data_IF_462490585518
#
_entry.id   IF_462490585518
#
_cell.length_a   1.000
_cell.length_b   1.000
_cell.length_c   1.000
_cell.angle_alpha   90.00
_cell.angle_beta   90.00
_cell.angle_gamma   90.00
#
_symmetry.space_group_name_H-M   'P 1'
#
loop_
_entity.id
_entity.type
_entity.pdbx_description
1 polymer ?
#
# COMPACT_ATOMS: atom_id res chain seq x y z
N UNK A 1 23.67 6.13 -9.45
CA UNK A 1 23.22 8.09 -9.05
C UNK A 1 22.19 7.73 -8.51
N UNK A 2 22.39 9.05 -7.38
CA UNK A 2 21.23 8.57 -6.27
C UNK A 2 20.46 10.69 -6.10
N UNK A 3 19.69 11.41 -5.68
CA UNK A 3 19.16 12.59 -5.43
C UNK A 3 17.86 13.37 -5.84
N UNK A 4 17.46 14.22 -5.55
CA UNK A 4 16.02 14.67 -5.89
C UNK A 4 15.71 15.27 -6.79
N UNK A 5 17.07 15.07 -8.20
CA UNK A 5 16.82 15.66 -9.18
C UNK A 5 16.43 14.15 -10.44
N UNK A 6 16.07 13.08 -9.36
CA UNK A 6 15.64 11.59 -10.24
C UNK A 6 13.81 12.02 -10.20
N UNK A 7 13.20 12.63 -8.98
CA UNK A 7 12.05 12.87 -8.94
C UNK A 7 11.47 13.57 -10.33
N UNK A 8 10.18 12.97 -11.10
CA UNK A 8 9.49 12.81 -12.24
C UNK A 8 9.88 12.06 -13.21
N UNK A 9 11.35 11.63 -13.49
CA UNK A 9 12.01 10.88 -14.40
C UNK A 9 12.20 9.50 -14.61
N UNK A 10 11.92 9.08 -15.60
CA UNK A 10 12.19 7.67 -16.27
C UNK A 10 13.16 7.33 -16.52
N UNK A 11 14.27 6.71 -16.02
CA UNK A 11 15.21 5.93 -15.90
C UNK A 11 15.79 4.48 -16.37
N UNK A 12 16.76 4.38 -16.85
CA UNK A 12 17.14 2.78 -16.95
C UNK A 12 17.90 2.35 -15.52
N UNK A 13 18.12 1.06 -15.12
CA UNK A 13 18.90 0.70 -13.88
C UNK A 13 20.54 1.10 -13.63
N UNK A 14 20.82 1.84 -14.66
CA UNK A 14 22.32 2.49 -14.36
C UNK A 14 22.58 3.71 -14.46
N UNK A 15 20.63 4.50 -14.42
CA UNK A 15 20.63 6.00 -13.84
C UNK A 15 20.13 7.10 -15.50
N UNK A 16 20.74 6.23 -16.98
CA UNK A 16 20.33 7.09 -18.07
C UNK A 16 18.81 7.50 -18.01
N UNK A 17 18.56 8.38 -19.14
CA UNK A 17 16.86 8.88 -19.09
C UNK A 17 16.67 8.23 -20.29
N UNK A 18 15.95 7.77 -19.92
CA UNK A 18 14.66 6.87 -20.94
C UNK A 18 13.41 8.12 -21.43
N UNK A 19 13.57 9.50 -21.45
CA UNK A 19 12.31 10.24 -20.99
C UNK A 19 12.25 11.29 -21.65
N UNK A 20 13.95 11.50 -22.85
CA UNK A 20 14.46 12.48 -23.46
C UNK A 20 15.03 13.34 -23.09
N UNK A 21 15.29 13.35 -21.32
CA UNK A 21 15.41 14.06 -20.86
C UNK A 21 17.41 14.71 -20.61
N UNK A 22 17.19 15.75 -20.38
CA UNK A 22 19.12 16.12 -19.98
C UNK A 22 19.55 14.84 -18.69
N UNK A 23 20.75 14.17 -19.27
CA UNK A 23 21.45 13.23 -18.31
C UNK A 23 21.09 13.48 -16.76
N UNK A 24 21.35 13.14 -15.88
CA UNK A 24 20.82 13.57 -14.21
C UNK A 24 22.00 13.94 -13.51
N UNK A 25 21.66 15.09 -13.48
CA UNK A 25 22.87 15.76 -12.85
C UNK A 25 23.19 16.22 -11.37
N UNK A 26 23.67 14.70 -11.02
CA UNK A 26 23.97 14.27 -9.45
C UNK A 26 25.99 13.45 -9.48
N UNK A 27 26.25 14.02 -8.61
CA UNK A 27 27.86 12.94 -8.40
C UNK A 27 27.20 12.73 -7.01
N UNK A 28 26.19 12.27 -6.34
CA UNK A 28 26.03 11.56 -5.75
C UNK A 28 25.79 9.81 -5.70
N UNK A 29 26.38 8.86 -5.22
CA UNK A 29 26.15 8.09 -6.11
C UNK A 29 26.01 6.28 -4.22
N UNK A 30 25.27 5.65 -4.75
CA UNK A 30 24.80 4.60 -3.74
C UNK A 30 25.55 3.43 -4.41
N UNK A 31 26.00 2.27 -3.53
CA UNK A 31 26.04 1.18 -4.09
C UNK A 31 25.01 0.38 -4.29
N UNK A 32 24.34 -0.75 -5.63
CA UNK A 32 23.56 -1.41 -5.68
C UNK A 32 23.18 -2.20 -4.40
N UNK A 33 24.21 -2.91 -4.28
CA UNK A 33 24.21 -3.97 -3.31
C UNK A 33 24.48 -3.25 -1.92
N UNK A 34 23.81 -3.44 -1.05
CA UNK A 34 24.00 -3.07 0.24
C UNK A 34 23.38 -4.16 1.41
N UNK A 35 23.94 -4.23 2.51
CA UNK A 35 23.43 -5.04 3.39
C UNK A 35 22.51 -4.31 4.44
N UNK A 36 21.19 -5.42 4.95
CA UNK A 36 20.01 -4.68 5.16
C UNK A 36 20.38 -4.19 6.43
N UNK A 37 19.19 -2.87 6.98
CA UNK A 37 19.50 -2.25 8.10
C UNK A 37 19.68 -3.37 9.16
N UNK A 38 20.51 -3.33 10.20
CA UNK A 38 20.62 -4.30 11.66
C UNK A 38 19.43 -4.23 12.31
N UNK A 39 18.82 -5.26 13.06
CA UNK A 39 17.90 -5.13 13.92
C UNK A 39 17.80 -4.09 14.82
N UNK A 40 19.06 -3.83 15.54
CA UNK A 40 19.11 -2.26 16.42
C UNK A 40 19.12 -0.77 15.41
N UNK A 41 19.11 -1.24 14.08
CA UNK A 41 18.75 0.46 13.45
C UNK A 41 17.44 0.40 13.00
N UNK A 42 16.44 -0.62 13.60
CA UNK A 42 14.85 -0.63 13.17
C UNK A 42 14.16 -0.60 14.21
N UNK A 43 12.90 0.07 13.94
CA UNK A 43 11.63 -0.05 15.19
C UNK A 43 10.58 -0.40 14.34
N UNK A 44 9.50 -0.59 15.44
CA UNK A 44 8.52 -1.24 14.74
C UNK A 44 7.38 -0.40 13.69
N UNK A 45 6.81 -1.18 12.78
CA UNK A 45 6.15 -0.45 11.63
C UNK A 45 4.79 -0.43 12.18
N UNK A 46 4.22 1.02 12.79
CA UNK A 46 3.15 1.52 13.29
C UNK A 46 1.97 2.79 12.36
N UNK A 47 3.08 3.13 11.48
CA UNK A 47 2.44 4.66 10.56
C UNK A 47 1.24 3.41 9.09
N UNK A 48 -0.16 3.77 9.18
CA UNK A 48 -0.20 3.26 7.91
C UNK A 48 0.32 4.19 6.40
N UNK A 49 0.67 3.27 5.55
CA UNK A 49 0.75 3.52 4.27
C UNK A 49 -0.62 3.82 3.69
N UNK A 50 -1.41 4.26 3.37
CA UNK A 50 -2.51 4.18 2.64
C UNK A 50 -2.58 4.27 1.50
N UNK A 51 -3.13 3.25 0.57
CA UNK A 51 -3.49 2.68 -0.39
C UNK A 51 -4.52 3.60 -1.19
N UNK A 52 -5.86 3.71 -0.50
CA UNK A 52 -6.53 4.65 -0.99
C UNK A 52 -7.66 3.39 -1.61
N UNK A 53 -6.95 2.22 -1.63
CA UNK A 53 -8.08 1.19 -1.70
C UNK A 53 -9.27 0.55 -0.43
N UNK A 54 -10.24 0.92 -0.59
CA UNK A 54 -10.92 0.35 0.42
C UNK A 54 -10.69 -1.27 1.04
N UNK A 55 -10.65 -2.25 -0.09
CA UNK A 55 -10.33 -2.91 0.34
C UNK A 55 -9.12 -4.15 1.12
N UNK A 56 -7.82 -3.25 0.41
CA UNK A 56 -6.34 -3.53 0.99
C UNK A 56 -6.36 -2.46 2.41
N UNK A 57 -7.21 -1.11 2.78
CA UNK A 57 -6.79 -0.16 3.78
C UNK A 57 -7.44 -0.96 4.88
N UNK A 58 -8.63 -1.38 4.29
CA UNK A 58 -9.54 -2.12 5.58
C UNK A 58 -9.40 -3.20 6.35
N UNK A 59 -9.03 -4.46 4.78
CA UNK A 59 -8.87 -5.92 5.46
C UNK A 59 -7.35 -6.26 5.67
N UNK A 60 -6.22 -5.71 4.56
CA UNK A 60 -4.86 -5.93 4.56
C UNK A 60 -3.95 -4.69 4.83
N UNK A 61 -3.95 -3.60 5.69
CA UNK A 61 -3.57 -2.70 6.01
C UNK A 61 -1.58 -2.67 6.12
N UNK A 62 -1.52 -2.16 5.12
CA UNK A 62 0.10 -1.94 5.00
C UNK A 62 0.96 -0.48 5.63
N UNK A 63 1.60 -1.20 6.58
CA UNK A 63 2.23 -0.32 7.13
C UNK A 63 3.63 0.54 6.26
N UNK A 64 4.08 1.60 7.22
CA UNK A 64 5.28 2.38 6.15
C UNK A 64 6.60 1.82 6.92
N UNK A 65 7.31 0.83 6.16
CA UNK A 65 8.72 0.26 6.16
C UNK A 65 8.24 -1.58 6.33
N UNK A 66 6.86 -1.63 6.07
CA UNK A 66 6.45 -3.09 5.50
C UNK A 66 6.85 -3.23 4.14
N UNK A 67 6.94 -5.05 3.91
CA UNK A 67 7.14 -5.95 2.53
C UNK A 67 5.64 -6.36 2.17
N UNK A 68 4.90 -5.98 1.55
CA UNK A 68 3.86 -7.03 1.20
C UNK A 68 3.64 -7.30 -0.51
N UNK A 69 3.36 -8.60 -0.31
CA UNK A 69 3.66 -9.34 -1.70
C UNK A 69 2.11 -8.44 -2.73
N UNK A 70 1.61 -8.53 -3.47
CA UNK A 70 1.12 -8.60 -4.37
C UNK A 70 1.19 -9.39 -5.97
N UNK A 71 0.03 -10.52 -5.45
CA UNK A 71 0.59 -11.75 -6.10
C UNK A 71 -0.76 -12.15 -6.77
N UNK A 72 -0.84 -12.82 -7.95
CA UNK A 72 -2.31 -13.50 -9.08
C UNK A 72 -1.71 -13.74 -10.42
N UNK A 73 -2.04 -13.97 -11.17
CA UNK A 73 -2.81 -14.27 -12.43
C UNK A 73 -1.97 -13.32 -13.47
N UNK A 74 -1.97 -13.55 -14.79
CA UNK A 74 -1.89 -12.32 -15.52
C UNK A 74 -3.49 -11.53 -15.95
N UNK A 75 -3.23 -9.97 -15.61
CA UNK A 75 -4.03 -9.50 -15.72
C UNK A 75 -5.45 -9.41 -15.04
N UNK A 76 -5.04 -9.83 -13.69
CA UNK A 76 -6.23 -9.56 -12.36
C UNK A 76 -5.88 -8.46 -11.45
N UNK A 77 -4.84 -7.39 -12.24
CA UNK A 77 -4.92 -5.90 -11.29
C UNK A 77 -3.81 -5.92 -10.23
N UNK A 78 -2.71 -6.73 -10.37
CA UNK A 78 -1.43 -6.65 -9.93
C UNK A 78 -1.15 -5.41 -10.10
N UNK A 79 -0.86 -4.78 -11.05
CA UNK A 79 -0.43 -3.24 -11.25
C UNK A 79 -0.73 -2.39 -11.14
N UNK A 80 -2.38 -2.42 -11.29
CA UNK A 80 -3.54 -1.62 -11.17
C UNK A 80 -3.56 -0.97 -9.73
N UNK A 81 -3.66 -1.96 -8.83
CA UNK A 81 -3.42 -1.32 -7.33
C UNK A 81 -1.77 -0.84 -6.93
N UNK A 82 -0.71 -1.46 -7.43
CA UNK A 82 -0.11 -0.45 -7.43
C UNK A 82 0.21 1.29 -7.96
N UNK A 83 -0.07 1.18 -9.11
CA UNK A 83 -0.42 2.42 -9.20
C UNK A 83 -1.32 3.37 -8.88
N UNK A 84 -2.79 2.89 -8.23
CA UNK A 84 -3.62 3.76 -7.06
C UNK A 84 -2.59 3.64 -6.15
N UNK A 85 -1.77 2.86 -5.80
CA UNK A 85 -0.67 3.23 -4.44
C UNK A 85 -0.35 4.22 -4.51
N UNK A 86 0.34 4.51 -5.67
CA UNK A 86 1.53 5.64 -5.55
C UNK A 86 0.38 6.96 -5.72
N UNK A 87 -0.63 7.16 -6.89
CA UNK A 87 -1.50 7.98 -7.03
C UNK A 87 -1.65 8.21 -5.43
N UNK A 88 -2.50 7.90 -4.62
CA UNK A 88 -2.89 8.33 -3.05
C UNK A 88 -1.58 8.69 -2.16
N UNK A 89 -0.25 8.28 -2.87
CA UNK A 89 0.57 9.51 -2.02
C UNK A 89 1.03 10.77 -2.16
N UNK A 90 0.27 11.31 -2.95
CA UNK A 90 0.08 12.73 -3.70
C UNK A 90 0.06 13.16 -2.45
N UNK A 91 0.57 14.51 -1.64
CA UNK A 91 0.70 15.31 -1.23
C UNK A 91 0.86 14.89 0.34
N UNK A 92 1.48 13.21 0.67
CA UNK A 92 1.85 12.52 1.88
C UNK A 92 3.35 12.85 2.29
N UNK A 93 3.86 13.11 0.93
CA UNK A 93 5.08 13.36 1.63
C UNK A 93 6.03 11.97 0.73
N UNK A 94 5.70 10.73 0.51
CA UNK A 94 6.02 9.68 0.86
C UNK A 94 6.73 10.02 -1.12
N UNK A 95 7.84 9.29 -1.20
CA UNK A 95 8.63 9.03 -1.93
C UNK A 95 8.10 7.74 -2.97
N UNK A 96 8.46 7.84 -4.40
CA UNK A 96 7.57 6.77 -4.78
C UNK A 96 8.86 6.36 -5.49
N UNK A 97 9.04 4.85 -5.63
CA UNK A 97 10.17 4.34 -6.80
C UNK A 97 8.95 3.12 -7.84
N UNK A 98 9.09 3.24 -8.67
CA UNK A 98 8.49 2.34 -9.73
C UNK A 98 9.61 1.50 -10.57
N UNK A 99 9.30 0.28 -10.58
CA UNK A 99 10.66 -0.62 -10.93
C UNK A 99 9.93 -1.50 -12.22
N UNK A 100 9.92 -1.19 -13.48
CA UNK A 100 9.31 -1.90 -14.10
C UNK A 100 10.18 -2.98 -14.62
N UNK A 101 10.22 -4.64 -14.57
CA UNK A 101 10.82 -5.69 -15.25
C UNK A 101 10.70 -6.46 -15.68
N UNK A 102 11.36 -6.13 -16.88
CA UNK A 102 10.89 -7.04 -18.13
C UNK A 102 9.77 -6.88 -18.86
N UNK A 103 9.46 -5.87 -18.96
CA UNK A 103 7.59 -5.30 -19.30
C UNK A 103 8.19 -4.92 -20.96
N UNK A 104 7.00 -4.42 -21.17
CA UNK A 104 6.97 -4.19 -22.70
C UNK A 104 6.87 -2.61 -22.44
N UNK A 105 7.93 -1.80 -23.50
CA UNK A 105 7.84 -0.50 -23.27
C UNK A 105 6.75 0.61 -23.32
N UNK A 106 5.37 0.06 -24.29
CA UNK A 106 4.61 0.28 -24.29
C UNK A 106 3.35 0.42 -22.86
N UNK A 107 3.78 -0.70 -22.30
CA UNK A 107 3.15 -0.89 -21.28
C UNK A 107 3.66 0.32 -19.71
N UNK A 108 4.51 0.59 -19.88
CA UNK A 108 5.66 1.38 -19.22
C UNK A 108 5.20 2.74 -19.55
N UNK A 109 5.27 3.09 -20.83
CA UNK A 109 4.63 4.30 -21.12
C UNK A 109 3.20 4.46 -20.74
N UNK A 110 2.20 3.27 -20.91
CA UNK A 110 1.06 3.75 -20.35
C UNK A 110 0.91 3.85 -18.79
N UNK A 111 1.79 3.43 -17.93
CA UNK A 111 2.20 3.25 -16.91
C UNK A 111 2.20 4.91 -16.02
N UNK A 112 3.49 5.45 -16.73
CA UNK A 112 3.52 6.93 -16.70
C UNK A 112 3.17 7.58 -16.95
N UNK A 113 1.98 7.54 -18.40
CA UNK A 113 0.58 8.64 -18.93
C UNK A 113 0.25 8.76 -17.85
N UNK A 114 -0.44 7.64 -17.09
CA UNK A 114 -1.34 7.75 -15.97
C UNK A 114 -0.93 8.10 -14.67
N UNK A 115 0.15 8.26 -14.22
CA UNK A 115 1.09 8.80 -13.46
C UNK A 115 1.05 10.15 -13.72
N UNK A 116 1.24 10.98 -14.72
CA UNK A 116 1.19 12.11 -15.28
C UNK A 116 -0.18 12.97 -15.43
N UNK A 117 -0.88 11.89 -15.62
CA UNK A 117 -2.61 12.68 -15.34
C UNK A 117 -3.36 12.82 -14.08
N UNK A 118 -2.96 11.86 -13.35
CA UNK A 118 -2.96 12.29 -11.53
C UNK A 118 -1.97 13.41 -11.28
N UNK A 119 -1.12 13.61 -11.56
CA UNK A 119 0.14 14.68 -10.98
C UNK A 119 0.83 13.93 -10.02
N UNK A 120 0.91 12.21 -10.05
CA UNK A 120 2.05 11.26 -9.64
C UNK A 120 3.31 11.89 -9.84
N UNK A 121 3.45 11.71 -10.97
CA UNK A 121 5.34 11.83 -11.16
C UNK A 121 5.87 12.83 -10.56
N UNK A 122 5.54 13.97 -10.02
CA UNK A 122 6.19 14.61 -9.22
C UNK A 122 6.82 14.25 -8.18
N UNK A 123 6.57 13.18 -7.66
CA UNK A 123 7.11 12.43 -6.06
C UNK A 123 7.00 11.17 -6.64
N UNK A 124 7.01 10.40 -7.63
CA UNK A 124 7.58 9.54 -8.57
C UNK A 124 8.65 9.32 -9.57
N UNK A 125 9.90 8.32 -9.04
CA UNK A 125 10.88 8.13 -9.88
C UNK A 125 10.51 6.56 -10.48
N UNK A 126 10.27 6.25 -11.97
CA UNK A 126 10.48 5.25 -12.68
C UNK A 126 11.43 4.76 -13.13
N UNK A 127 12.12 3.15 -12.89
CA UNK A 127 13.00 2.64 -13.58
C UNK A 127 12.26 1.74 -14.32
N UNK A 128 12.91 1.78 -15.88
CA UNK A 128 12.81 0.64 -16.50
C UNK A 128 13.97 -0.52 -16.97
N UNK A 129 13.92 -1.37 -17.15
CA UNK A 129 14.15 -2.59 -17.40
C UNK A 129 13.53 -3.42 -18.71
N UNK A 130 13.57 -2.87 -19.79
CA UNK A 130 11.75 -3.46 -20.37
C UNK A 130 12.41 -5.21 -20.97
N UNK A 131 11.73 -5.49 -21.55
CA UNK A 131 11.38 -7.13 -22.25
C UNK A 131 12.93 -7.32 -23.39
N UNK A 132 13.04 -6.14 -23.77
CA UNK A 132 14.35 -5.67 -25.22
C UNK A 132 15.39 -5.68 -24.39
N UNK A 133 15.25 -5.72 -22.47
CA UNK A 133 16.73 -5.35 -22.09
C UNK A 133 17.77 -6.55 -22.11
N UNK A 134 18.84 -6.60 -22.45
CA UNK A 134 19.71 -7.70 -21.92
C UNK A 134 19.49 -8.13 -20.17
N UNK A 135 19.11 -9.32 -20.14
CA UNK A 135 19.40 -9.99 -18.70
C UNK A 135 20.10 -9.42 -17.30
N UNK A 136 21.43 -9.00 -17.63
CA UNK A 136 21.65 -8.36 -16.48
C UNK A 136 20.94 -7.14 -16.13
N UNK A 137 20.85 -6.54 -17.26
CA UNK A 137 19.93 -5.08 -16.35
C UNK A 137 18.36 -5.36 -16.00
N UNK A 138 17.63 -6.39 -16.63
CA UNK A 138 16.91 -6.73 -15.71
C UNK A 138 16.85 -7.43 -14.05
N UNK A 139 17.91 -7.92 -14.21
CA UNK A 139 18.39 -8.22 -12.52
C UNK A 139 19.08 -7.62 -12.13
N UNK A 140 19.57 -6.41 -12.37
CA UNK A 140 20.01 -5.43 -11.34
C UNK A 140 18.67 -3.79 -10.90
N UNK A 141 18.31 -3.76 -12.43
CA UNK A 141 17.01 -2.75 -12.41
C UNK A 141 15.79 -2.82 -10.50
N UNK A 142 15.72 -3.87 -9.73
CA UNK A 142 15.12 -3.69 -8.46
C UNK A 142 16.47 -3.05 -7.35
N UNK A 143 17.65 -3.73 -7.62
CA UNK A 143 18.52 -2.87 -6.73
C UNK A 143 18.93 -1.65 -6.92
N UNK A 144 18.87 -0.95 -7.72
CA UNK A 144 18.94 0.39 -8.40
C UNK A 144 17.93 0.90 -7.51
N UNK A 145 16.35 0.46 -8.30
CA UNK A 145 15.63 1.50 -7.37
C UNK A 145 15.50 1.58 -5.56
N UNK A 146 15.64 0.17 -5.35
CA UNK A 146 16.06 0.15 -3.74
C UNK A 146 17.36 1.20 -3.55
N UNK A 147 18.12 1.20 -3.75
CA UNK A 147 19.37 2.17 -3.64
C UNK A 147 18.66 3.45 -3.89
N UNK A 148 17.99 3.96 -4.85
CA UNK A 148 17.24 5.06 -5.18
C UNK A 148 16.85 5.47 -4.17
N UNK A 149 15.56 4.53 -3.68
CA UNK A 149 14.80 5.03 -2.08
C UNK A 149 15.45 4.55 -1.42
N UNK A 150 16.38 4.07 -0.84
CA UNK A 150 17.19 3.98 0.53
C UNK A 150 18.04 5.86 0.10
N UNK A 151 18.31 6.06 -0.26
CA UNK A 151 19.27 7.48 -0.41
C UNK A 151 17.78 8.32 0.29
N UNK A 152 16.73 8.28 0.36
CA UNK A 152 15.76 9.21 1.00
C UNK A 152 15.92 8.73 2.45
N UNK A 153 15.19 7.15 2.23
CA UNK A 153 14.98 6.58 3.59
C UNK A 153 15.92 7.31 4.51
N UNK A 154 17.50 7.38 3.93
CA UNK A 154 18.18 7.71 5.44
C UNK A 154 18.82 9.15 5.64
N UNK A 155 17.97 9.97 4.35
CA UNK A 155 17.16 11.22 4.97
C UNK A 155 16.42 11.47 6.08
N UNK A 156 15.82 10.67 6.48
CA UNK A 156 14.31 10.57 7.17
C UNK A 156 13.16 10.50 6.73
N UNK A 157 12.98 10.27 5.19
CA UNK A 157 12.00 10.68 4.26
C UNK A 157 11.24 9.54 4.39
N UNK A 158 10.14 9.27 3.71
CA UNK A 158 9.29 7.81 3.81
C UNK A 158 9.06 7.45 1.97
N UNK A 159 9.67 6.70 1.96
CA UNK A 159 9.47 5.83 0.43
C UNK A 159 8.84 4.26 0.00
N UNK A 160 8.37 4.53 -1.16
CA UNK A 160 7.79 3.13 -1.46
C UNK A 160 8.27 2.73 -2.60
N UNK A 161 8.55 1.77 -2.85
CA UNK A 161 9.47 1.11 -3.89
C UNK A 161 8.15 -0.05 -4.31
N UNK A 162 7.77 0.10 -5.66
CA UNK A 162 6.82 -0.91 -6.35
C UNK A 162 7.89 -1.87 -7.02
N UNK A 163 8.22 -3.12 -6.86
CA UNK A 163 8.76 -4.28 -8.32
C UNK A 163 7.77 -4.88 -8.68
N UNK A 164 7.59 -4.27 -10.53
CA UNK A 164 6.71 -4.88 -11.07
C UNK A 164 7.55 -5.58 -12.13
N UNK A 165 8.00 -6.88 -12.51
CA UNK A 165 7.40 -7.90 -10.90
C UNK A 165 8.81 -8.93 -10.98
N UNK A 166 9.01 -9.44 -10.02
CA UNK A 166 9.89 -9.83 -9.70
C UNK A 166 10.25 -11.90 -10.08
N UNK A 167 9.08 -12.26 -10.70
CA UNK A 167 9.07 -13.06 -11.00
C UNK A 167 9.86 -13.20 -12.24
N UNK A 168 9.95 -12.21 -13.63
CA UNK A 168 10.86 -11.65 -14.52
C UNK A 168 12.15 -11.31 -13.82
N UNK A 169 12.52 -10.73 -12.71
CA UNK A 169 14.34 -10.56 -12.31
C UNK A 169 14.29 -12.17 -11.73
N UNK A 170 13.92 -13.18 -11.41
CA UNK A 170 14.25 -14.26 -11.60
C UNK A 170 14.15 -15.30 -12.46
N UNK A 171 13.62 -15.00 -13.40
CA UNK A 171 13.71 -15.63 -14.85
C UNK A 171 14.57 -15.09 -15.35
N UNK A 172 15.19 -13.49 -15.22
CA UNK A 172 16.36 -13.16 -16.31
C UNK A 172 17.77 -13.51 -14.99
N UNK A 173 17.72 -13.34 -13.97
CA UNK A 173 18.78 -14.40 -13.25
C UNK A 173 19.06 -16.06 -13.81
N UNK A 174 18.31 -17.15 -13.50
CA UNK A 174 17.78 -17.68 -14.35
C UNK A 174 18.96 -18.24 -15.63
N UNK A 175 18.49 -17.12 -16.75
CA UNK A 175 19.12 -17.10 -18.07
C UNK A 175 20.54 -16.47 -17.64
N UNK A 176 21.00 -16.01 -16.76
CA UNK A 176 22.67 -15.46 -16.39
C UNK A 176 23.19 -16.52 -15.98
N UNK A 177 22.51 -17.48 -15.08
CA UNK A 177 23.50 -18.84 -14.34
C UNK A 177 22.94 -19.84 -15.54
N UNK A 178 22.22 -20.14 -16.08
CA UNK A 178 22.03 -21.14 -17.47
C UNK A 178 23.78 -20.94 -18.43
N UNK A 179 23.80 -19.45 -18.67
CA UNK A 179 24.79 -19.04 -19.50
C UNK A 179 26.24 -19.23 -19.07
N UNK A 180 26.22 -18.98 -17.41
CA UNK A 180 27.30 -19.40 -16.98
C UNK A 180 27.46 -20.92 -16.63
N UNK A 181 26.70 -21.71 -16.87
CA UNK A 181 26.62 -22.81 -16.99
C UNK A 181 26.63 -23.56 -15.26
N UNK A 182 25.96 -22.57 -14.06
CA UNK A 182 25.30 -22.97 -12.91
C UNK A 182 24.81 -23.97 -13.07
N UNK A 183 25.24 -25.13 -12.39
CA UNK A 183 24.16 -26.46 -11.84
C UNK A 183 22.55 -25.89 -11.56
N UNK A 184 21.57 -26.19 -12.37
CA UNK A 184 20.33 -25.78 -12.21
C UNK A 184 19.68 -26.55 -10.85
N UNK A 185 18.39 -25.75 -10.08
CA UNK A 185 18.10 -26.29 -9.43
C UNK A 185 16.49 -26.53 -9.52
N UNK A 186 15.15 -26.86 -8.71
CA UNK A 186 14.14 -26.56 -9.13
C UNK A 186 13.44 -25.53 -10.20
N UNK A 187 13.13 -26.04 -10.34
CA UNK A 187 12.35 -25.45 -12.35
C UNK A 187 13.46 -24.57 -12.35
N UNK A 188 14.73 -25.18 -12.53
CA UNK A 188 15.76 -24.72 -13.75
C UNK A 188 16.39 -23.28 -12.71
N UNK A 189 15.91 -22.79 -11.85
CA UNK A 189 16.03 -21.55 -10.76
C UNK A 189 17.84 -22.31 -10.46
N UNK A 190 18.63 -21.10 -10.29
CA UNK A 190 20.09 -21.81 -9.82
C UNK A 190 19.83 -21.52 -7.83
N UNK A 191 20.55 -22.46 -7.13
CA UNK A 191 20.16 -22.89 -5.91
C UNK A 191 19.73 -21.27 -4.67
N UNK A 192 20.39 -20.36 -5.12
CA UNK A 192 20.61 -18.92 -4.55
C UNK A 192 20.08 -17.79 -4.84
N UNK A 193 18.58 -18.16 -5.53
CA UNK A 193 17.32 -17.80 -6.43
C UNK A 193 16.53 -17.21 -4.69
N UNK A 194 16.73 -18.03 -3.97
CA UNK A 194 15.92 -17.41 -2.49
C UNK A 194 16.57 -16.10 -1.94
N UNK A 195 18.15 -16.23 -2.11
CA UNK A 195 19.07 -14.94 -1.29
C UNK A 195 18.78 -13.90 -2.11
N UNK A 196 18.18 -14.24 -3.93
CA UNK A 196 18.65 -13.06 -4.54
C UNK A 196 17.44 -11.99 -4.12
N UNK A 197 15.93 -12.84 -3.70
CA UNK A 197 15.27 -11.55 -3.76
C UNK A 197 15.23 -11.33 -2.35
N UNK A 198 15.68 -12.40 -1.39
CA UNK A 198 15.72 -11.85 0.43
C UNK A 198 16.63 -10.41 0.61
N UNK A 199 17.98 -10.77 0.21
CA UNK A 199 19.23 -10.07 0.20
C UNK A 199 18.14 -8.46 -0.70
N UNK A 200 17.25 -8.08 -1.18
CA UNK A 200 16.34 -7.15 -1.40
C UNK A 200 15.59 -6.93 -0.64
N UNK A 201 14.86 -7.65 -0.55
CA UNK A 201 13.32 -6.99 0.23
C UNK A 201 13.68 -7.11 2.00
N UNK A 202 14.55 -7.50 2.30
CA UNK A 202 15.14 -6.98 3.69
C UNK A 202 15.57 -5.85 3.79
N UNK A 203 15.93 -5.11 2.58
CA UNK A 203 16.67 -3.63 2.79
C UNK A 203 15.05 -2.35 3.03
N UNK A 204 14.08 -3.11 2.96
CA UNK A 204 12.59 -2.72 3.39
C UNK A 204 12.62 -2.80 4.69
N UNK A 205 12.87 -1.52 5.26
CA UNK A 205 12.81 -1.11 6.87
C UNK A 205 11.93 -0.02 7.62
N UNK A 206 11.31 0.23 8.50
CA UNK A 206 11.07 1.34 9.15
C UNK A 206 12.27 1.72 10.33
N UNK A 207 13.16 2.64 10.23
CA UNK A 207 14.64 2.97 10.58
C UNK A 207 14.15 3.77 12.02
N UNK A 208 15.18 3.18 12.85
CA UNK A 208 14.62 3.58 14.30
C UNK A 208 15.10 5.22 14.61
N UNK A 209 13.68 6.37 14.75
CA UNK A 209 14.04 7.42 15.58
C UNK A 209 15.14 7.93 16.41
N UNK A 210 15.97 8.96 15.86
CA UNK A 210 16.89 9.22 16.84
C UNK A 210 16.83 10.40 17.05
N UNK A 211 17.48 10.48 18.82
CA UNK A 211 17.34 11.82 19.59
C UNK A 211 18.30 12.32 20.31
N UNK A 212 18.36 13.29 20.54
CA UNK A 212 19.70 13.64 21.50
C UNK A 212 18.76 14.84 22.29
N UNK A 213 19.50 15.22 23.56
CA UNK A 213 19.29 15.85 24.39
C UNK A 213 19.71 17.22 24.26
N UNK A 214 19.22 18.34 24.18
CA UNK A 214 19.45 19.71 23.79
C UNK A 214 18.91 20.55 24.35
N UNK A 215 19.57 21.96 24.30
CA UNK A 215 18.61 23.33 24.66
C UNK A 215 17.62 23.54 23.85
N UNK A 216 16.11 23.66 24.61
CA UNK A 216 14.94 24.14 23.31
C UNK A 216 15.28 24.56 22.08
N UNK A 217 16.06 26.21 22.42
CA UNK A 217 16.01 26.82 21.38
C UNK A 217 17.46 26.25 20.83
N UNK A 218 17.96 25.16 20.57
CA UNK A 218 19.25 25.03 19.16
C UNK A 218 18.31 24.80 18.14
N UNK A 219 19.29 25.36 16.86
CA UNK A 219 18.40 24.94 15.57
C UNK A 219 18.97 23.58 15.23
N UNK A 220 18.14 23.34 14.27
CA UNK A 220 17.91 21.61 13.95
C UNK A 220 19.31 21.35 13.14
N UNK A 221 20.14 22.06 12.31
CA UNK A 221 21.38 22.32 11.65
C UNK A 221 22.90 21.63 12.42
N UNK A 222 22.12 21.68 14.17
CA UNK A 222 23.27 22.12 15.45
C UNK A 222 23.16 20.70 15.95
N UNK A 223 21.64 20.35 15.46
CA UNK A 223 21.19 19.02 16.78
C UNK A 223 22.06 17.68 16.29
N UNK A 224 22.56 17.59 14.78
CA UNK A 224 23.34 16.70 14.70
C UNK A 224 25.10 16.52 14.91
N UNK A 225 24.84 17.58 15.98
CA UNK A 225 26.58 17.66 16.41
C UNK A 225 26.52 17.05 18.07
N UNK A 226 25.50 17.25 18.38
CA UNK A 226 25.00 16.50 19.79
C UNK A 226 25.34 15.24 20.04
N UNK A 227 26.11 14.83 20.65
CA UNK A 227 26.36 13.87 21.53
C UNK A 227 25.92 13.47 23.17
N UNK A 228 25.48 12.07 23.64
CA UNK A 228 25.17 11.25 23.29
C UNK A 228 24.04 11.23 21.85
N UNK A 229 24.15 10.35 20.85
CA UNK A 229 22.72 9.79 20.39
C UNK A 229 21.68 8.84 20.67
N UNK A 230 20.86 8.90 21.32
CA UNK A 230 19.53 7.85 21.87
C UNK A 230 19.28 7.20 20.28
N UNK A 231 19.04 6.17 20.41
CA UNK A 231 18.45 5.40 19.16
C UNK A 231 17.42 4.51 19.50
N UNK A 232 15.87 4.94 18.80
CA UNK A 232 14.84 4.06 19.53
C UNK A 232 14.23 4.30 20.48
N UNK A 233 12.59 3.91 20.55
CA UNK A 233 12.33 3.77 21.94
C UNK A 233 12.71 3.46 22.89
N UNK A 234 13.35 2.52 23.28
CA UNK A 234 13.99 2.29 24.89
C UNK A 234 15.03 3.18 25.40
N UNK A 235 16.34 3.83 24.20
CA UNK A 235 16.98 4.32 24.55
C UNK A 235 16.40 6.13 24.73
N UNK A 236 15.10 6.08 24.38
CA UNK A 236 14.44 7.41 24.13
C UNK A 236 13.80 7.58 25.34
N UNK A 237 13.44 6.50 26.28
CA UNK A 237 12.45 6.82 27.39
C UNK A 237 13.70 6.58 28.50
N UNK A 238 14.99 5.66 28.17
CA UNK A 238 16.03 6.34 29.09
C UNK A 238 16.73 7.97 28.89
N UNK A 239 16.77 8.62 28.07
CA UNK A 239 16.67 9.88 27.83
C UNK A 239 16.21 10.90 28.18
N UNK A 240 14.96 10.61 27.97
CA UNK A 240 13.89 11.15 29.26
C UNK A 240 14.01 11.27 30.44
N UNK A 241 14.03 10.12 30.97
CA UNK A 241 14.24 9.59 32.38
C UNK A 241 15.63 10.28 33.13
N UNK A 242 16.50 10.62 32.30
CA UNK A 242 18.03 11.03 33.08
C UNK A 242 17.39 12.77 32.39
N UNK A 243 16.92 13.38 31.65
CA UNK A 243 16.02 15.17 31.61
C UNK A 243 15.59 15.00 32.75
N UNK A 244 14.50 14.20 33.40
CA UNK A 244 13.65 14.49 33.95
C UNK A 244 14.13 14.28 35.21
N UNK A 245 15.64 13.79 35.94
CA UNK A 245 16.17 13.56 36.67
C UNK A 245 17.10 14.29 36.58
N UNK A 246 17.68 15.24 36.09
CA UNK A 246 18.61 16.34 36.00
C UNK A 246 17.92 17.70 36.59
N UNK A 247 16.41 17.80 36.37
CA UNK A 247 15.58 18.55 36.65
C UNK A 247 15.93 19.98 36.26
N UNK A 248 16.74 20.04 35.12
CA UNK A 248 17.54 21.57 34.34
C UNK A 248 15.94 21.59 32.99
N UNK A 249 15.33 22.54 33.45
CA UNK A 249 14.14 23.18 32.34
C UNK A 249 14.14 23.50 30.61
N UNK A 250 15.93 23.99 30.86
CA UNK A 250 16.48 24.19 29.61
C UNK A 250 16.83 23.01 28.56
N UNK A 251 16.79 21.93 29.22
CA UNK A 251 16.86 20.89 28.40
C UNK A 251 15.48 20.22 27.98
N UNK A 252 15.69 19.99 26.41
CA UNK A 252 14.77 18.58 25.91
C UNK A 252 15.07 17.67 25.09
N UNK A 253 14.43 16.93 24.61
CA UNK A 253 14.74 15.71 24.05
C UNK A 253 14.19 15.85 22.72
N UNK A 254 15.37 16.23 21.87
CA UNK A 254 14.68 16.41 20.43
C UNK A 254 14.98 15.08 19.48
N UNK A 255 14.34 15.16 18.64
CA UNK A 255 14.52 14.53 17.15
C UNK A 255 15.30 15.01 15.98
N UNK A 256 16.33 13.81 15.72
CA UNK A 256 17.03 14.71 14.66
C UNK A 256 16.08 14.29 13.61
N UNK A 257 16.39 15.83 12.25
CA UNK A 257 15.61 15.66 11.49
C UNK A 257 15.88 14.46 10.41
N UNK A 258 17.21 13.80 10.20
CA UNK A 258 17.26 12.67 9.20
C UNK A 258 17.42 11.96 9.81
N UNK A 259 16.38 11.43 11.19
CA UNK A 259 16.45 9.93 11.25
C UNK A 259 14.69 9.04 11.17
N UNK A 260 14.33 8.20 11.37
CA UNK A 260 13.20 7.47 11.22
C UNK A 260 12.81 7.90 9.95
N UNK A 261 13.27 7.81 8.93
CA UNK A 261 12.84 7.27 7.75
C UNK A 261 12.31 5.85 7.54
N UNK A 262 11.13 5.31 6.43
CA UNK A 262 11.18 3.90 6.05
C UNK A 262 10.81 4.01 4.52
N UNK A 263 11.08 2.50 4.37
CA UNK A 263 11.10 2.58 2.65
C UNK A 263 10.10 1.07 2.76
N UNK A 264 8.60 1.79 2.23
CA UNK A 264 7.84 0.61 2.23
C UNK A 264 8.10 -0.54 0.66
N UNK A 265 7.87 -1.97 0.90
CA UNK A 265 8.28 -2.08 -0.32
C UNK A 265 6.51 -3.10 -0.75
N UNK A 266 6.31 -3.40 -2.29
CA UNK A 266 5.40 -3.65 -3.24
C UNK A 266 5.93 -4.69 -4.22
N UNK A 267 6.46 -5.64 -3.79
CA UNK A 267 6.62 -6.46 -4.80
C UNK A 267 5.66 -7.53 -5.14
N UNK A 268 5.48 -7.29 -7.00
CA UNK A 268 4.50 -8.11 -7.71
C UNK A 268 5.40 -9.49 -8.24
N UNK A 269 4.29 -10.38 -7.81
CA UNK A 269 4.84 -11.83 -8.07
C UNK A 269 3.47 -12.71 -9.29
N UNK A 270 3.99 -12.73 -10.05
CA UNK A 270 2.84 -14.01 -11.46
C UNK A 270 2.99 -15.10 -10.76
N UNK A 271 1.76 -15.67 -10.95
CA UNK A 271 1.45 -16.64 -10.62
C UNK A 271 0.74 -17.55 -12.39
N UNK A 272 0.85 -18.53 -12.28
CA UNK A 272 0.02 -19.55 -13.46
C UNK A 272 -1.08 -20.19 -12.95
N UNK A 273 -2.23 -20.08 -13.57
CA UNK A 273 -3.34 -21.07 -13.14
C UNK A 273 -3.59 -20.68 -11.55
N UNK A 274 -3.32 -19.60 -10.66
CA UNK A 274 -3.30 -19.95 -9.32
C UNK A 274 -2.66 -20.27 -8.49
N UNK A 275 -1.33 -20.60 -9.25
CA UNK A 275 -0.74 -21.86 -8.09
C UNK A 275 0.30 -20.80 -7.41
N UNK A 276 0.39 -20.97 -6.20
CA UNK A 276 0.63 -20.33 -5.22
C UNK A 276 2.11 -21.41 -4.55
N UNK A 277 1.77 -22.45 -5.32
CA UNK A 277 2.74 -23.39 -4.22
C UNK A 277 4.31 -23.18 -5.25
N UNK A 278 4.26 -22.87 -6.20
CA UNK A 278 5.16 -22.44 -7.34
C UNK A 278 6.51 -22.17 -6.45
N UNK A 279 7.85 -22.33 -6.70
CA UNK A 279 8.97 -22.16 -6.17
C UNK A 279 9.08 -20.75 -5.91
N UNK A 280 9.21 -19.47 -6.68
CA UNK A 280 8.89 -18.20 -6.55
C UNK A 280 7.72 -17.22 -5.99
N UNK A 281 6.61 -17.85 -6.10
CA UNK A 281 5.69 -17.72 -5.07
C UNK A 281 6.08 -17.77 -3.88
N UNK A 282 6.49 -19.02 -3.44
CA UNK A 282 6.58 -19.32 -2.37
C UNK A 282 7.78 -18.69 -1.40
N UNK A 283 8.76 -18.22 -1.81
CA UNK A 283 9.86 -18.07 -1.44
C UNK A 283 9.38 -16.74 -1.35
N UNK A 284 8.47 -15.92 -1.92
CA UNK A 284 8.59 -14.50 -2.10
C UNK A 284 7.19 -14.25 -0.73
N UNK A 285 6.64 -15.10 -0.88
CA UNK A 285 5.62 -15.27 0.21
C UNK A 285 6.46 -15.76 2.05
N UNK A 286 7.55 -16.04 2.00
CA UNK A 286 8.11 -16.09 3.07
C UNK A 286 9.06 -15.07 3.62
N UNK A 287 9.61 -14.42 2.45
CA UNK A 287 10.10 -13.43 2.81
C UNK A 287 9.24 -12.04 3.11
N UNK A 288 8.72 -12.09 2.52
CA UNK A 288 7.72 -10.65 3.22
C UNK A 288 6.74 -11.13 4.22
N UNK A 289 6.06 -9.51 4.59
CA UNK A 289 5.30 -9.30 6.02
C UNK A 289 4.01 -9.56 5.92
N UNK A 290 3.85 -10.42 4.33
CA UNK A 290 1.74 -10.84 4.27
C UNK A 290 2.09 -10.23 2.67
N UNK A 291 0.68 -10.99 2.45
CA UNK A 291 0.48 -11.12 1.05
C UNK A 291 -1.41 -10.61 0.11
N UNK A 292 -1.40 -9.47 -0.47
CA UNK A 292 -2.53 -9.87 -1.49
C UNK A 292 -2.83 -10.58 -2.18
N UNK A 293 -3.22 -11.55 -2.65
CA UNK A 293 -3.83 -12.09 -3.36
C UNK A 293 -5.03 -12.39 -4.26
N UNK A 294 -4.64 -11.84 -5.59
CA UNK A 294 -5.96 -11.86 -6.74
C UNK A 294 -6.31 -12.64 -6.93
N UNK A 295 -7.28 -13.20 -7.21
CA UNK A 295 -7.89 -14.67 -7.79
C UNK A 295 -8.73 -14.19 -9.22
N UNK A 296 -8.51 -14.62 -10.06
CA UNK A 296 -8.69 -14.36 -11.64
C UNK A 296 -10.10 -15.01 -11.27
N UNK A 297 -11.13 -15.42 -11.28
CA UNK A 297 -12.64 -16.40 -10.61
C UNK A 297 -12.98 -14.88 -10.34
N UNK A 298 -12.60 -13.87 -9.16
CA UNK A 298 -13.23 -12.67 -8.91
C UNK A 298 -13.06 -11.56 -10.02
N UNK A 299 -12.09 -11.50 -10.62
CA UNK A 299 -11.73 -10.69 -11.83
C UNK A 299 -13.21 -10.85 -12.62
N UNK A 300 -12.98 -11.60 -13.12
CA UNK A 300 -14.07 -11.99 -14.41
C UNK A 300 -15.32 -12.25 -13.73
N UNK A 301 -15.79 -12.41 -12.48
CA UNK A 301 -17.05 -12.17 -12.64
C UNK A 301 -17.30 -10.33 -11.36
N UNK A 302 -16.63 -9.96 -12.21
CA UNK A 302 -16.55 -8.27 -11.71
C UNK A 302 -16.21 -7.44 -10.86
N UNK A 303 -15.65 -8.32 -9.24
CA UNK A 303 -15.46 -7.87 -8.29
C UNK A 303 -14.01 -7.25 -8.68
N UNK A 304 -13.58 -6.42 -8.72
CA UNK A 304 -12.44 -5.00 -8.69
C UNK A 304 -12.49 -4.51 -7.29
N UNK A 305 -10.51 -3.93 -6.62
CA UNK A 305 -9.96 -5.11 -6.93
C UNK A 305 -10.31 -6.73 -6.61
N UNK A 306 -9.87 -7.63 -7.26
CA UNK A 306 -10.18 -9.05 -7.31
C UNK A 306 -9.43 -9.29 -5.89
N UNK A 307 -9.49 -9.30 -5.10
CA UNK A 307 -8.88 -9.87 -3.63
C UNK A 307 -9.36 -10.76 -2.46
N UNK A 308 -9.12 -12.03 -2.89
CA UNK A 308 -9.13 -13.14 -1.74
C UNK A 308 -9.13 -12.57 -0.85
N UNK A 309 -9.84 -12.38 0.48
CA UNK A 309 -10.16 -11.77 1.56
C UNK A 309 -9.52 -13.04 2.53
N UNK A 310 -9.80 -14.67 2.39
CA UNK A 310 -9.40 -15.76 3.27
C UNK A 310 -7.38 -15.85 2.93
N UNK A 311 -7.26 -15.86 1.72
CA UNK A 311 -5.78 -15.70 1.93
C UNK A 311 -4.77 -14.83 1.47
N UNK A 312 -5.23 -13.86 1.60
CA UNK A 312 -4.72 -12.11 2.16
C UNK A 312 -4.42 -11.93 3.73
N UNK A 313 -3.58 -11.93 3.64
CA UNK A 313 -2.69 -11.90 5.10
C UNK A 313 -1.37 -10.58 5.12
N UNK A 314 -2.01 -10.08 6.01
CA UNK A 314 -0.80 -8.97 6.52
C UNK A 314 -0.18 -9.09 7.86
N UNK A 315 0.81 -9.53 8.27
CA UNK A 315 1.54 -9.74 9.32
C UNK A 315 1.45 -8.61 10.56
N UNK A 316 1.66 -7.32 9.72
CA UNK A 316 1.62 -6.51 10.43
C UNK A 316 0.30 -5.58 10.93
N UNK A 317 -0.67 -6.55 10.16
CA UNK A 317 -2.22 -6.47 10.36
C UNK A 317 -2.48 -4.97 10.91
N UNK A 318 -3.30 -4.79 12.01
CA UNK A 318 -4.34 -3.91 12.27
C UNK A 318 -3.29 -2.44 13.36
N UNK A 319 -1.96 -2.57 13.58
CA UNK A 319 -1.08 -2.14 13.92
C UNK A 319 -0.64 -0.83 13.13
N UNK A 320 -1.15 -1.15 11.70
CA UNK A 320 -0.77 -0.34 10.47
C UNK A 320 -1.61 0.10 10.37
N UNK A 321 -3.17 0.04 11.01
CA UNK A 321 -4.37 0.90 10.68
C UNK A 321 -4.58 2.43 11.20
N UNK A 322 -5.48 2.84 11.29
CA UNK A 322 -5.86 3.91 11.41
C UNK A 322 -7.13 3.47 12.85
N UNK A 323 -7.19 4.26 14.10
CA UNK A 323 -8.24 3.70 14.84
C UNK A 323 -9.16 3.56 14.44
N UNK A 324 -10.24 4.49 13.78
CA UNK A 324 -11.01 4.48 12.70
C UNK A 324 -11.04 3.56 11.89
N UNK A 325 -10.58 3.34 11.22
CA UNK A 325 -10.91 2.14 10.19
C UNK A 325 -10.54 0.71 11.20
N UNK A 326 -9.92 -0.02 12.23
CA UNK A 326 -9.89 -0.92 13.17
C UNK A 326 -10.84 -1.25 13.57
N UNK A 327 -11.43 -0.23 13.88
CA UNK A 327 -12.73 0.14 14.83
C UNK A 327 -14.23 -0.48 13.80
N UNK A 328 -14.08 0.26 12.58
CA UNK A 328 -15.46 -0.10 11.50
C UNK A 328 -14.90 -1.16 11.43
N UNK A 329 -13.74 -1.55 10.54
CA UNK A 329 -13.89 -2.75 10.00
C UNK A 329 -13.25 -4.29 10.53
N UNK A 330 -13.77 -4.36 12.12
CA UNK A 330 -12.96 -5.14 12.85
C UNK A 330 -13.54 -6.67 12.36
N UNK A 331 -15.14 -6.39 12.14
CA UNK A 331 -16.35 -7.60 11.81
C UNK A 331 -15.54 -8.01 10.24
N UNK A 332 -15.29 -7.26 9.21
CA UNK A 332 -15.64 -6.91 7.61
C UNK A 332 -15.09 -8.61 7.25
N UNK A 333 -13.91 -8.84 7.75
CA UNK A 333 -12.98 -9.78 7.01
C UNK A 333 -14.22 -11.24 7.29
N UNK A 334 -14.28 -11.22 8.32
CA UNK A 334 -15.28 -12.49 9.06
C UNK A 334 -16.70 -12.34 8.74
N UNK A 335 -16.89 -11.71 7.88
CA UNK A 335 -18.66 -11.41 7.61
C UNK A 335 -18.64 -11.67 5.94
N UNK A 336 -17.15 -11.68 5.15
CA UNK A 336 -16.82 -11.44 3.89
C UNK A 336 -16.28 -13.07 3.56
N UNK A 337 -15.56 -13.74 5.09
CA UNK A 337 -15.09 -15.19 4.76
C UNK A 337 -16.92 -16.21 4.57
N UNK A 338 -17.28 -15.54 5.65
CA UNK A 338 -18.91 -16.19 5.82
C UNK A 338 -19.41 -15.90 4.59
N UNK A 339 -19.90 -15.12 3.80
CA UNK A 339 -20.29 -14.69 2.75
C UNK A 339 -20.01 -15.77 1.73
N UNK A 340 -18.70 -15.69 1.88
CA UNK A 340 -18.25 -16.81 0.68
C UNK A 340 -18.60 -18.20 0.53
N UNK A 341 -18.60 -18.25 1.80
CA UNK A 341 -19.02 -19.94 2.33
C UNK A 341 -20.67 -20.31 1.85
N UNK A 342 -21.30 -18.89 2.41
CA UNK A 342 -22.93 -19.34 1.89
C UNK A 342 -23.03 -18.96 0.20
N UNK A 343 -22.47 -17.98 -0.29
CA UNK A 343 -22.46 -18.12 -1.99
C UNK A 343 -21.98 -19.07 -2.28
N UNK A 344 -21.18 -19.94 -1.79
CA UNK A 344 -20.99 -21.30 -2.73
C UNK A 344 -22.07 -22.46 -2.05
N UNK A 345 -22.51 -22.74 -1.23
CA UNK A 345 -24.01 -22.86 -0.52
C UNK A 345 -25.41 -23.19 -1.25
N UNK A 346 -25.21 -21.67 -1.78
CA UNK A 346 -26.25 -21.02 -2.66
C UNK A 346 -26.41 -21.20 -4.26
N UNK A 347 -25.44 -21.29 -4.93
CA UNK A 347 -24.76 -22.26 -6.10
C UNK A 347 -25.11 -23.48 -5.98
N UNK A 348 -25.26 -24.14 -4.89
CA UNK A 348 -25.17 -25.45 -5.17
C UNK A 348 -26.84 -25.97 -5.11
N UNK A 349 -27.53 -25.18 -5.10
CA UNK A 349 -28.96 -24.83 -5.17
C UNK A 349 -29.50 -25.48 -3.82
N UNK A 350 -28.37 -25.15 -2.55
CA UNK A 350 -29.21 -25.45 -1.08
C UNK A 350 -29.68 -24.52 -0.56
N UNK A 351 -30.95 -24.45 0.00
CA UNK A 351 -32.06 -24.18 0.90
C UNK A 351 -31.51 -23.16 2.24
N UNK A 352 -31.37 -22.27 1.99
CA UNK A 352 -30.73 -21.35 3.02
C UNK A 352 -32.23 -20.89 4.20
N UNK A 353 -31.43 -20.75 5.63
CA UNK A 353 -32.11 -20.37 6.75
C UNK A 353 -32.52 -19.10 6.45
N UNK A 354 -33.87 -18.06 6.75
CA UNK A 354 -34.09 -16.55 6.51
C UNK A 354 -32.38 -16.02 7.39
N UNK A 355 -31.90 -16.42 8.61
CA UNK A 355 -30.71 -15.62 9.11
C UNK A 355 -29.47 -15.93 7.97
N UNK A 356 -29.43 -17.16 7.55
CA UNK A 356 -27.97 -17.17 6.15
C UNK A 356 -28.23 -16.57 5.06
N UNK A 357 -29.78 -16.77 4.83
CA UNK A 357 -29.94 -15.56 4.05
C UNK A 357 -29.75 -14.17 3.87
N UNK A 358 -30.32 -13.42 4.95
CA UNK A 358 -29.97 -11.85 5.51
C UNK A 358 -28.38 -11.91 4.99
N UNK A 359 -28.07 -12.58 6.07
CA UNK A 359 -26.20 -12.73 5.69
C UNK A 359 -25.25 -12.52 4.40
N UNK A 360 -26.21 -13.42 4.07
CA UNK A 360 -25.77 -13.92 1.99
C UNK A 360 -25.82 -11.80 1.48
N UNK A 361 -26.84 -11.80 1.69
CA UNK A 361 -27.35 -10.48 0.88
C UNK A 361 -26.57 -9.46 1.60
N UNK A 362 -26.28 -9.31 2.84
CA UNK A 362 -25.34 -8.16 3.46
C UNK A 362 -24.51 -7.96 2.84
N UNK A 363 -23.83 -9.95 3.11
CA UNK A 363 -22.45 -9.97 2.08
C UNK A 363 -21.81 -9.65 0.64
N UNK A 364 -23.07 -9.82 -0.19
CA UNK A 364 -23.25 -9.24 -1.74
C UNK A 364 -23.16 -8.00 -1.60
N UNK A 365 -23.63 -6.95 -1.04
CA UNK A 365 -23.64 -5.56 -0.32
C UNK A 365 -22.32 -5.19 -0.21
N UNK A 366 -21.85 -5.69 0.84
CA UNK A 366 -20.40 -5.26 1.53
C UNK A 366 -19.68 -5.65 -0.27
N UNK A 367 -19.62 -7.18 -0.80
CA UNK A 367 -18.49 -6.82 -2.00
C UNK A 367 -18.64 -5.90 -3.13
N UNK A 368 -20.21 -5.62 -3.59
CA UNK A 368 -20.39 -4.45 -4.05
C UNK A 368 -19.99 -2.93 -3.52
N UNK A 369 -19.46 -2.95 -2.49
CA UNK A 369 -19.22 -1.61 -1.53
C UNK A 369 -18.08 -1.40 -1.84
N UNK A 370 -17.27 -2.54 -1.44
CA UNK A 370 -15.46 -2.81 -1.79
C UNK A 370 -15.11 -2.57 -3.19
N UNK A 371 -15.76 -2.82 -4.13
CA UNK A 371 -15.81 -2.72 -5.49
C UNK A 371 -15.43 -1.27 -5.77
N UNK A 372 -14.22 -0.98 -6.66
CA UNK A 372 -13.50 0.51 -6.53
C UNK A 372 -12.96 0.11 -8.02
N UNK A 373 -13.37 1.93 -8.89
CA UNK A 373 -12.80 1.80 -10.45
C UNK A 373 -11.47 1.86 -10.12
N UNK A 374 -10.71 1.14 -11.03
CA UNK A 374 -9.39 1.97 -11.25
C UNK A 374 -9.42 3.53 -11.17
N UNK A 375 -7.90 4.03 -10.65
CA UNK A 375 -7.24 5.35 -10.71
C UNK A 375 -7.84 6.19 -10.25
N UNK A 376 -8.95 5.59 -9.10
CA UNK A 376 -9.99 6.29 -7.97
C UNK A 376 -9.66 6.03 -6.69
N UNK A 377 -8.29 6.19 -6.13
CA UNK A 377 -8.57 6.35 -4.77
C UNK A 377 -9.10 6.99 -4.11
N UNK A 378 -9.18 6.72 -2.68
CA UNK A 378 -10.49 7.41 -1.50
C UNK A 378 -9.37 7.47 -0.44
N UNK A 379 -10.08 8.85 0.12
CA UNK A 379 -9.22 9.29 1.24
C UNK A 379 -10.05 8.51 2.26
N UNK A 380 -8.69 8.37 3.43
CA UNK A 380 -9.29 7.53 4.99
C UNK A 380 -10.31 8.06 5.25
N UNK A 381 -10.87 8.79 5.41
CA UNK A 381 -12.34 9.27 5.77
C UNK A 381 -13.44 8.73 4.95
N UNK A 382 -13.49 8.90 3.67
CA UNK A 382 -14.51 8.27 2.48
C UNK A 382 -14.75 6.94 3.03
N UNK A 383 -13.47 5.96 3.08
CA UNK A 383 -13.39 4.98 3.38
C UNK A 383 -13.78 4.25 4.67
N UNK A 384 -13.62 5.19 5.84
CA UNK A 384 -13.96 4.82 6.88
C UNK A 384 -15.63 4.93 7.04
N UNK A 385 -16.28 5.81 6.42
CA UNK A 385 -17.58 6.16 6.19
C UNK A 385 -18.39 5.30 5.71
N UNK A 386 -17.96 4.68 4.31
CA UNK A 386 -18.16 3.49 3.73
C UNK A 386 -17.89 2.80 4.21
N UNK A 387 -17.54 1.87 4.97
CA UNK A 387 -17.02 0.71 5.42
C UNK A 387 -18.12 0.68 7.40
N UNK A 388 -18.45 2.09 7.67
CA UNK A 388 -19.34 1.96 8.59
C UNK A 388 -20.33 1.56 8.15
N UNK A 389 -20.98 2.56 6.70
CA UNK A 389 -22.79 1.78 6.51
C UNK A 389 -22.58 0.51 6.01
N UNK A 390 -21.54 0.03 5.36
CA UNK A 390 -21.92 -1.78 4.99
C UNK A 390 -21.52 -2.50 6.42
N UNK A 391 -20.95 -2.34 7.43
CA UNK A 391 -20.58 -3.11 8.54
C UNK A 391 -22.16 -2.60 9.56
N UNK A 392 -22.54 -1.49 9.84
CA UNK A 392 -23.72 -1.43 10.23
C UNK A 392 -25.10 -1.53 10.03
N UNK A 393 -24.83 -2.22 8.87
CA UNK A 393 -26.07 -3.07 8.12
C UNK A 393 -27.26 -1.53 7.75
N UNK A 394 -26.70 -0.23 7.58
CA UNK A 394 -27.04 0.56 6.91
C UNK A 394 -27.76 0.77 4.95
N UNK A 395 -27.20 -0.70 4.64
CA UNK A 395 -27.61 -0.49 3.22
C UNK A 395 -28.15 -1.99 2.83
N UNK A 396 -28.41 -2.19 3.94
CA UNK A 396 -29.23 -3.34 3.81
C UNK A 396 -30.87 -3.58 3.23
N UNK A 397 -31.41 -2.12 3.06
CA UNK A 397 -32.49 -2.35 2.01
C UNK A 397 -32.32 -1.65 0.88
N UNK A 398 -31.14 -1.52 0.49
CA UNK A 398 -30.46 -0.70 -0.84
C UNK A 398 -30.47 -2.15 -1.39
N UNK A 399 -30.94 -2.05 -3.26
CA UNK A 399 -30.46 -2.94 -3.80
C UNK A 399 -28.72 -3.13 -4.56
N UNK A 400 -28.18 -4.42 -4.12
CA UNK A 400 -27.09 -4.36 -4.41
C UNK A 400 -26.24 -3.57 -5.48
N UNK A 401 -27.17 -3.59 -6.72
CA UNK A 401 -26.62 -2.97 -8.25
C UNK A 401 -26.94 -1.64 -7.62
N UNK A 402 -27.64 -0.82 -6.56
CA UNK A 402 -27.13 1.08 -6.09
C UNK A 402 -26.13 1.41 -4.93
N UNK A 403 -25.43 0.36 -4.86
CA UNK A 403 -24.30 0.41 -3.37
C UNK A 403 -23.55 1.56 -3.78
N UNK A 404 -22.80 0.52 -4.82
CA UNK A 404 -22.07 2.18 -5.06
C UNK A 404 -22.48 3.60 -5.76
N UNK A 405 -23.63 3.56 -6.25
CA UNK A 405 -24.51 5.07 -6.22
C UNK A 405 -24.64 5.19 -4.85
N UNK A 406 -25.08 5.08 -4.29
CA UNK A 406 -25.20 4.90 -2.96
C UNK A 406 -24.35 5.86 -2.21
N UNK A 407 -23.30 5.08 -2.22
CA UNK A 407 -21.74 5.44 -1.48
C UNK A 407 -21.54 7.05 -2.26
N UNK A 408 -21.29 6.64 -3.96
CA UNK A 408 -20.60 8.45 -4.32
C UNK A 408 -21.79 9.64 -3.55
N UNK A 409 -22.92 9.28 -3.84
CA UNK A 409 -24.22 10.47 -3.76
C UNK A 409 -23.79 11.07 -2.62
N UNK A 410 -24.39 10.05 -1.47
CA UNK A 410 -23.92 9.97 0.13
C UNK A 410 -22.50 11.08 0.44
N UNK A 411 -21.58 10.55 -0.23
CA UNK A 411 -20.07 11.49 0.36
C UNK A 411 -20.35 12.32 0.01
N UNK A 412 -20.89 12.75 -1.10
CA UNK A 412 -21.25 13.92 -1.94
C UNK A 412 -22.22 15.07 -1.21
N UNK A 413 -23.72 14.04 -0.53
CA UNK A 413 -24.14 14.70 0.48
C UNK A 413 -23.56 15.35 1.63
N UNK A 414 -22.61 14.19 2.24
CA UNK A 414 -21.81 14.78 3.47
C UNK A 414 -20.91 16.03 3.42
N UNK A 415 -20.58 16.23 2.26
CA UNK A 415 -19.49 17.27 2.07
C UNK A 415 -20.12 18.62 1.52
N UNK A 416 -21.13 18.60 1.29
CA UNK A 416 -22.13 19.41 0.39
C UNK A 416 -23.09 20.29 1.53
N UNK A 417 -23.88 19.44 1.68
CA UNK A 417 -24.79 19.34 3.03
C UNK A 417 -24.63 19.96 5.00
N UNK A 418 -23.59 18.74 4.73
CA UNK A 418 -23.14 18.10 5.64
C UNK A 418 -21.58 18.42 6.55
N UNK A 419 -21.11 19.88 5.84
CA UNK A 419 -19.27 20.06 5.77
C UNK A 419 -18.32 20.04 7.15
N UNK A 420 -19.28 20.18 8.27
CA UNK A 420 -18.67 20.66 9.27
C UNK A 420 -18.37 18.90 9.98
N UNK A 421 -19.69 18.39 10.38
CA UNK A 421 -19.77 17.16 10.67
C UNK A 421 -18.22 15.91 9.77
N UNK A 422 -18.76 16.40 8.15
CA UNK A 422 -17.62 15.62 7.53
C UNK A 422 -16.15 15.90 8.04
N UNK A 423 -15.93 17.65 7.91
CA UNK A 423 -14.95 18.04 8.39
C UNK A 423 -13.88 17.46 9.80
N UNK A 424 -14.84 17.15 10.82
CA UNK A 424 -14.30 16.70 11.78
C UNK A 424 -14.77 15.46 12.13
N UNK A 425 -15.34 14.43 11.21
CA UNK A 425 -15.41 13.32 11.02
C UNK A 425 -14.21 12.38 11.02
N UNK A 426 -13.43 11.65 12.49
CA UNK A 426 -12.21 10.97 12.27
C UNK A 426 -11.15 11.42 13.29
N UNK A 427 -11.51 13.04 13.09
CA UNK A 427 -10.25 13.32 13.63
C UNK A 427 -10.03 13.61 15.44
N UNK A 428 -10.65 12.84 15.94
CA UNK A 428 -10.46 13.19 17.69
C UNK A 428 -11.19 11.66 17.39
N UNK A 429 -10.54 10.63 17.84
CA UNK A 429 -10.89 9.48 18.21
C UNK A 429 -11.49 8.74 19.61
N UNK A 430 -11.56 10.04 20.41
CA UNK A 430 -12.60 9.79 21.30
C UNK A 430 -14.04 9.91 21.10
N UNK A 431 -14.37 10.63 20.34
CA UNK A 431 -15.62 11.20 19.51
C UNK A 431 -16.53 10.17 18.80
N UNK A 432 -15.08 9.07 18.27
CA UNK A 432 -15.84 8.00 16.78
C UNK A 432 -16.79 7.60 17.22
N UNK A 433 -17.38 6.99 18.27
CA UNK A 433 -18.53 6.75 18.93
C UNK A 433 -19.92 7.00 18.46
N UNK A 434 -19.68 8.64 18.97
CA UNK A 434 -20.49 9.71 18.67
C UNK A 434 -21.16 10.39 17.17
N UNK A 435 -19.73 9.88 16.38
CA UNK A 435 -19.48 10.16 14.96
C UNK A 435 -20.54 9.36 14.27
N UNK A 436 -20.06 7.74 14.72
CA UNK A 436 -20.71 7.17 14.05
C UNK A 436 -21.95 6.80 14.40
N UNK A 437 -22.87 6.91 15.45
CA UNK A 437 -24.12 6.98 15.55
C UNK A 437 -24.61 8.53 14.47
N UNK A 438 -23.79 9.45 14.31
CA UNK A 438 -24.40 10.46 13.64
C UNK A 438 -24.29 10.29 12.44
N UNK A 439 -23.28 9.32 11.81
CA UNK A 439 -23.18 9.06 10.58
C UNK A 439 -24.76 8.20 10.46
N UNK A 440 -24.56 6.99 10.85
CA UNK A 440 -25.89 6.51 11.12
C UNK A 440 -27.97 6.89 11.17
N UNK A 441 -27.14 8.13 11.77
CA UNK A 441 -28.64 8.85 11.85
C UNK A 441 -28.77 9.95 10.15
N UNK A 442 -28.06 10.33 9.78
CA UNK A 442 -27.39 11.40 8.69
C UNK A 442 -28.16 9.96 7.60
N UNK A 443 -27.49 9.01 7.32
CA UNK A 443 -27.96 7.94 6.37
C UNK A 443 -29.56 7.52 6.38
N UNK A 444 -29.85 7.66 7.50
CA UNK A 444 -31.51 6.70 7.44
C UNK A 444 -32.37 8.55 6.97
N UNK A 445 -31.90 9.77 7.33
CA UNK A 445 -32.15 11.13 6.86
C UNK A 445 -32.23 11.08 5.62
N UNK A 446 -30.94 11.51 5.00
CA UNK A 446 -30.55 11.23 3.52
C UNK A 446 -31.43 10.21 2.93
N UNK A 447 -31.96 9.02 2.84
CA UNK A 447 -32.30 7.62 2.53
C UNK A 447 -34.30 8.21 2.22
N UNK A 448 -34.37 9.13 3.34
CA UNK A 448 -35.92 9.23 3.54
C UNK A 448 -36.16 10.50 2.92
N UNK A 449 -34.82 11.29 2.42
CA UNK A 449 -34.86 13.21 1.84
C UNK A 449 -34.65 12.82 0.57
N UNK A 450 -33.37 12.29 -0.21
CA UNK A 450 -32.99 12.75 -0.89
C UNK A 450 -32.82 11.68 -1.66
N UNK A 451 -32.48 10.32 -1.59
CA UNK A 451 -31.93 8.91 -1.92
C UNK A 451 -32.98 8.87 -3.57
N UNK A 452 -34.43 8.87 -3.07
CA UNK A 452 -35.44 8.46 -4.23
C UNK A 452 -34.80 9.49 -5.53
N UNK A 453 -34.49 10.85 -5.42
CA UNK A 453 -34.37 11.69 -6.74
C UNK A 453 -33.33 11.93 -7.06
N UNK A 454 -31.85 11.42 -6.24
CA UNK A 454 -30.78 11.17 -6.55
C UNK A 454 -30.57 9.52 -7.87
N UNK A 455 -31.28 8.27 -7.28
CA UNK A 455 -31.26 7.04 -8.19
C UNK A 455 -31.96 7.65 -9.31
N UNK A 456 -33.25 8.66 -9.75
CA UNK A 456 -33.77 8.75 -11.04
C UNK A 456 -32.68 9.63 -11.22
N UNK A 457 -31.81 10.72 -10.68
CA UNK A 457 -30.93 11.62 -11.90
C UNK A 457 -29.28 10.51 -11.74
N UNK A 458 -29.24 9.51 -11.46
CA UNK A 458 -27.83 8.30 -12.10
C UNK A 458 -28.73 7.53 -12.92
N UNK A 459 -29.84 6.76 -13.12
CA UNK A 459 -30.82 6.49 -14.44
C UNK A 459 -30.41 7.36 -15.25
N UNK A 460 -31.12 8.78 -15.56
CA UNK A 460 -30.58 9.38 -16.64
C UNK A 460 -29.33 9.62 -17.03
N UNK A 461 -28.16 9.73 -16.20
CA UNK A 461 -26.75 9.32 -16.39
C UNK A 461 -26.20 8.22 -17.18
N UNK A 462 -27.06 7.35 -16.84
CA UNK A 462 -26.32 6.15 -17.56
C UNK A 462 -25.72 5.66 -16.63
N UNK A 463 -25.43 6.08 -15.21
CA UNK A 463 -24.66 5.52 -14.14
C UNK A 463 -25.09 3.96 -13.41
N UNK A 464 -26.58 3.50 -13.86
CA UNK A 464 -27.05 2.16 -13.41
C UNK A 464 -27.46 1.49 -14.11
#
# INVERSE_FOLDING_TARGET
PVGDYMLGRVIDPLGNPLDGGLPIATIRRRPVEVPAPGISARQPVERPLQTGIKAVDSMTPIGRGQRELIIGDRKTGKTAIAIDTIINQKDTGVICVYVAIGQKESTVAGVVETLRQYGAMDHTIVISASSSAAAPLQYIAPYAGCSIAEYFMYQGRHTLVVYDDLTKQAAAYRQISLLLRRPPGREAYPGDVFYLHSRLLERAAKLADKYVVAPKNTPDAELEKITPVYTGPIEKKNAQAAIDGMKDESLELRLLPQSGGSMTALPICETQEGEVSAYIPTNLISITDGQIYLEPALFFAGVRPAINVVISVSRVGYKAATKAMKKVAASLRLDLAAYRELESFAQLGMELDPASQRQLDRGQRMVQLLTQPQSSPMSVKDQVISIALGTSGKLDDIDARYVSTFEKYFLTYLRESEADFYKEFCENPAELDSSLKRLAFLAEEYKSTRWEQDVKNARKAGEV
#
